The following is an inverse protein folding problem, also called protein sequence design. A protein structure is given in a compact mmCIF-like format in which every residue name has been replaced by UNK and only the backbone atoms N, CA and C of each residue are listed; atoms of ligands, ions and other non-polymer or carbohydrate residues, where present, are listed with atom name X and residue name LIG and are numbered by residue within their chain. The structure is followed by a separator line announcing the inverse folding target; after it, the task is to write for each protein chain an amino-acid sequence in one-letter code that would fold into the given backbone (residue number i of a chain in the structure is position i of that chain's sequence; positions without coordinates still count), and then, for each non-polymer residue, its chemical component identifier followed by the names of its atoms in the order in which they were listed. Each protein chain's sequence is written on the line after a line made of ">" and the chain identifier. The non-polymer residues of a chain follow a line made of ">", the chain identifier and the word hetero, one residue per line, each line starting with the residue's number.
data_IF_169819417915
#
_entry.id   IF_169819417915
#
_cell.length_a   1.000
_cell.length_b   1.000
_cell.length_c   1.000
_cell.angle_alpha   90.00
_cell.angle_beta   90.00
_cell.angle_gamma   90.00
#
_symmetry.space_group_name_H-M   'P 1'
#
loop_
_entity.id
_entity.type
_entity.pdbx_description
1 polymer ?
#
# COMPACT_ATOMS: atom_id res chain seq x y z
N UNK A 1 -10.70 16.44 -22.53
CA UNK A 1 -10.14 17.85 -22.34
C UNK A 1 -12.03 17.50 -21.36
N UNK A 2 -11.41 18.44 -19.61
CA UNK A 2 -12.03 17.74 -17.99
C UNK A 2 -11.17 16.58 -17.36
N UNK A 3 -10.30 17.37 -16.60
CA UNK A 3 -10.62 18.03 -15.50
C UNK A 3 -11.42 18.12 -14.18
N UNK A 4 -11.24 17.64 -13.28
CA UNK A 4 -11.24 17.80 -11.53
C UNK A 4 -10.24 17.34 -10.79
N UNK A 5 -9.15 17.85 -10.20
CA UNK A 5 -8.77 17.35 -9.35
C UNK A 5 -10.00 17.52 -7.97
N UNK A 6 -10.54 16.53 -7.27
CA UNK A 6 -11.07 16.70 -5.53
C UNK A 6 -10.26 16.14 -4.56
N UNK A 7 -9.30 16.91 -4.45
CA UNK A 7 -9.12 16.71 -2.51
C UNK A 7 -10.01 15.49 -2.41
N UNK A 8 -9.66 14.56 -1.54
CA UNK A 8 -10.68 13.68 -0.73
C UNK A 8 -9.93 14.62 0.92
N UNK A 9 -11.28 14.68 1.33
CA UNK A 9 -11.45 15.71 2.20
C UNK A 9 -11.87 15.05 3.86
N UNK A 10 -11.73 14.09 4.97
CA UNK A 10 -12.66 13.39 5.61
C UNK A 10 -12.69 14.65 7.00
N UNK A 11 -13.90 14.40 7.40
CA UNK A 11 -14.38 15.49 8.77
C UNK A 11 -13.71 14.55 9.89
N UNK A 12 -12.98 14.75 10.31
CA UNK A 12 -12.75 14.56 11.75
C UNK A 12 -13.71 15.00 12.79
N UNK A 13 -14.61 14.33 13.11
CA UNK A 13 -15.78 15.03 14.19
C UNK A 13 -15.10 14.92 15.67
N UNK A 14 -15.13 15.31 16.70
CA UNK A 14 -14.52 15.74 17.89
C UNK A 14 -14.85 13.79 18.85
N UNK A 15 -13.38 13.47 19.30
CA UNK A 15 -13.53 12.14 20.22
C UNK A 15 -13.77 12.64 21.66
N UNK A 16 -14.95 11.98 22.43
CA UNK A 16 -15.19 12.12 23.54
C UNK A 16 -13.79 11.18 24.28
N UNK A 17 -13.07 11.86 25.29
CA UNK A 17 -11.98 11.62 26.08
C UNK A 17 -12.41 10.25 26.76
N UNK A 18 -11.23 8.91 26.49
CA UNK A 18 -11.42 7.81 27.71
C UNK A 18 -10.79 8.46 28.64
N UNK A 19 -11.00 8.78 29.95
CA UNK A 19 -9.58 8.78 31.32
C UNK A 19 -8.77 7.72 31.35
N UNK A 20 -7.63 7.55 31.51
CA UNK A 20 -6.69 6.11 31.85
C UNK A 20 -6.61 6.49 33.37
N UNK A 21 -7.57 5.98 34.48
CA UNK A 21 -6.49 5.94 35.84
C UNK A 21 -5.67 4.60 36.01
N UNK A 22 -4.46 5.04 35.57
CA UNK A 22 -3.52 4.38 36.65
C UNK A 22 -2.37 5.11 36.46
N UNK A 23 -1.27 5.34 37.05
CA UNK A 23 0.11 6.37 37.20
C UNK A 23 1.05 5.54 37.14
N UNK A 24 1.04 4.13 37.65
CA UNK A 24 1.92 3.14 37.23
C UNK A 24 2.39 2.24 35.88
N UNK A 25 1.52 2.57 34.99
CA UNK A 25 2.24 2.05 33.52
C UNK A 25 2.62 3.33 32.74
N UNK A 26 3.00 4.74 33.37
CA UNK A 26 3.56 5.76 32.43
C UNK A 26 5.39 5.94 32.75
N UNK A 27 5.45 5.08 33.09
CA UNK A 27 6.95 5.10 33.58
C UNK A 27 7.76 3.58 32.75
N UNK A 28 7.12 2.95 32.07
CA UNK A 28 8.07 1.86 31.35
C UNK A 28 8.61 2.70 30.15
N UNK A 29 10.43 2.41 29.65
CA UNK A 29 10.49 3.13 28.85
C UNK A 29 10.51 2.65 27.46
N UNK A 30 9.69 1.31 27.47
CA UNK A 30 8.55 0.75 25.97
C UNK A 30 8.05 0.93 25.62
N UNK A 31 6.90 2.11 26.43
CA UNK A 31 5.34 2.77 26.23
C UNK A 31 5.97 3.85 25.43
N UNK A 32 5.67 4.12 23.83
CA UNK A 32 5.42 5.45 23.45
C UNK A 32 4.30 6.26 24.32
N UNK A 33 4.42 7.55 24.36
CA UNK A 33 4.15 8.22 25.13
C UNK A 33 3.50 8.76 24.08
N UNK A 34 1.83 9.01 24.45
CA UNK A 34 1.30 9.85 23.64
C UNK A 34 1.59 11.13 23.80
N UNK A 35 2.52 11.94 22.48
CA UNK A 35 2.45 13.01 22.19
C UNK A 35 1.21 13.74 21.89
N UNK A 36 1.14 14.72 22.39
CA UNK A 36 -0.31 15.76 22.01
C UNK A 36 -0.41 15.73 20.26
N UNK A 37 -1.40 16.03 19.72
CA UNK A 37 -1.46 16.23 18.64
C UNK A 37 -0.92 17.55 18.12
N UNK A 38 -0.68 18.60 18.81
CA UNK A 38 0.39 20.04 18.71
C UNK A 38 1.42 20.32 17.90
N UNK A 39 1.50 18.68 17.22
CA UNK A 39 3.09 18.64 16.79
C UNK A 39 2.52 18.82 14.80
N UNK A 40 1.62 18.36 14.90
CA UNK A 40 1.43 18.26 13.22
C UNK A 40 1.51 19.79 12.43
N UNK A 41 2.62 19.79 11.41
CA UNK A 41 2.40 21.35 11.25
C UNK A 41 1.62 22.07 10.32
N UNK A 42 0.43 22.76 10.86
CA UNK A 42 -0.58 23.46 9.95
C UNK A 42 -0.09 24.00 8.29
N UNK A 43 0.72 23.92 7.91
CA UNK A 43 1.20 23.86 6.89
C UNK A 43 0.39 23.35 5.59
N UNK A 44 0.11 21.93 5.67
CA UNK A 44 0.53 21.19 4.58
C UNK A 44 -1.08 20.82 4.13
N UNK A 45 -1.63 21.52 3.44
CA UNK A 45 -2.98 21.83 2.74
C UNK A 45 -3.09 21.11 1.47
N UNK A 46 -1.94 20.70 0.82
CA UNK A 46 -2.04 20.50 -0.62
C UNK A 46 -1.35 18.90 -0.88
N UNK A 47 -0.50 18.59 0.01
CA UNK A 47 0.24 17.66 -0.60
C UNK A 47 0.38 16.26 0.33
N UNK A 48 0.27 15.01 0.45
CA UNK A 48 0.60 14.28 1.62
C UNK A 48 1.84 13.87 0.78
N UNK A 49 2.82 13.64 2.05
CA UNK A 49 3.79 13.29 1.83
C UNK A 49 4.38 12.04 2.78
N UNK A 50 5.50 11.20 2.40
CA UNK A 50 5.87 10.11 3.73
C UNK A 50 6.23 10.40 4.91
N UNK A 51 7.14 11.69 4.80
CA UNK A 51 7.18 11.82 6.06
C UNK A 51 5.74 12.69 7.04
N UNK A 52 5.13 13.70 6.18
CA UNK A 52 3.71 13.43 6.73
C UNK A 52 2.92 12.26 7.59
N UNK A 53 2.75 11.50 6.76
CA UNK A 53 2.37 10.25 7.20
C UNK A 53 2.70 9.89 7.94
N UNK A 54 3.98 9.53 8.46
CA UNK A 54 5.19 8.94 9.73
C UNK A 54 4.64 9.89 10.75
N UNK A 55 4.30 11.18 10.75
CA UNK A 55 4.18 11.98 11.83
C UNK A 55 2.75 12.04 12.07
N UNK A 56 1.66 12.03 10.73
CA UNK A 56 0.52 11.42 11.53
C UNK A 56 0.13 10.33 12.06
N UNK A 57 0.55 8.83 11.72
CA UNK A 57 -0.20 8.06 12.35
C UNK A 57 1.69 7.50 13.54
N UNK A 58 2.44 8.48 13.40
CA UNK A 58 3.25 8.50 14.95
C UNK A 58 4.43 7.35 14.72
N UNK A 59 4.62 7.30 13.90
CA UNK A 59 5.88 6.51 13.47
C UNK A 59 7.53 6.95 13.03
N UNK A 60 7.19 8.57 12.93
CA UNK A 60 8.48 8.51 12.51
C UNK A 60 10.10 8.71 13.22
N UNK A 61 9.38 8.29 14.27
CA UNK A 61 10.94 7.95 15.24
C UNK A 61 11.15 6.40 15.29
N UNK A 62 10.25 5.51 14.87
CA UNK A 62 10.61 4.62 14.75
C UNK A 62 11.52 3.91 13.39
N UNK A 63 12.68 3.33 13.58
CA UNK A 63 13.75 2.34 12.67
C UNK A 63 13.44 1.25 12.89
N UNK A 64 13.04 0.39 11.87
CA UNK A 64 12.78 -0.54 11.53
C UNK A 64 13.95 -1.27 11.16
N UNK A 65 14.07 -2.48 11.64
CA UNK A 65 15.11 -3.68 11.82
C UNK A 65 15.37 -4.40 10.43
N UNK A 66 15.99 -4.36 9.66
CA UNK A 66 16.28 -4.98 8.25
C UNK A 66 16.23 -6.29 8.91
N UNK A 67 15.54 -7.17 8.01
CA UNK A 67 14.93 -8.83 8.14
C UNK A 67 15.19 -9.18 7.00
N UNK A 68 16.29 -9.94 5.93
CA UNK A 68 15.67 -10.19 4.93
C UNK A 68 15.07 -11.51 4.59
N UNK A 69 14.09 -12.21 5.41
CA UNK A 69 12.45 -12.98 5.15
C UNK A 69 11.67 -11.66 5.76
N UNK A 70 11.77 -10.72 5.78
CA UNK A 70 10.62 -9.46 5.94
C UNK A 70 10.49 -9.42 4.94
N UNK A 71 8.96 -8.99 4.35
CA UNK A 71 8.85 -9.28 2.53
C UNK A 71 7.66 -8.36 2.51
N UNK A 72 7.36 -7.42 2.00
CA UNK A 72 5.87 -6.27 1.60
C UNK A 72 5.81 -6.98 0.08
N UNK A 73 4.71 -7.69 -0.30
CA UNK A 73 4.61 -7.67 -1.63
C UNK A 73 3.53 -6.75 -2.46
N UNK A 74 3.92 -6.03 -3.14
CA UNK A 74 2.85 -4.96 -4.05
C UNK A 74 2.62 -5.57 -4.88
N UNK A 75 1.24 -5.83 -5.14
CA UNK A 75 0.41 -6.60 -6.57
C UNK A 75 0.17 -5.38 -7.41
N UNK A 76 0.70 -5.39 -8.61
CA UNK A 76 0.38 -4.41 -9.99
C UNK A 76 0.00 -5.29 -11.06
N UNK A 77 -1.36 -4.55 -11.69
CA UNK A 77 -2.27 -5.20 -12.71
C UNK A 77 -2.25 -4.31 -13.94
N UNK A 78 -3.19 -4.50 -14.94
CA UNK A 78 -3.08 -3.71 -15.96
C UNK A 78 -2.04 -3.60 -16.72
N UNK A 79 -1.10 -4.00 -17.00
CA UNK A 79 0.29 -3.74 -17.39
C UNK A 79 0.90 -2.51 -17.39
N UNK A 80 0.79 -1.94 -15.90
CA UNK A 80 1.26 -1.13 -15.21
C UNK A 80 2.70 -1.08 -14.71
N UNK A 81 3.67 -0.44 -14.90
CA UNK A 81 5.25 -0.99 -14.49
C UNK A 81 5.57 -0.09 -13.61
N UNK A 82 6.01 0.05 -12.61
CA UNK A 82 6.69 0.52 -11.29
C UNK A 82 8.34 0.93 -12.28
N UNK A 83 8.71 2.76 -12.48
CA UNK A 83 9.78 2.79 -12.91
C UNK A 83 10.46 2.92 -12.13
N UNK A 84 11.82 2.28 -11.99
CA UNK A 84 13.50 2.47 -11.25
C UNK A 84 13.70 3.81 -11.06
N UNK A 85 13.93 4.20 -12.21
CA UNK A 85 14.06 5.78 -12.08
C UNK A 85 13.06 6.78 -11.50
N UNK A 86 11.82 6.51 -11.22
CA UNK A 86 10.89 7.23 -10.84
C UNK A 86 10.85 6.76 -9.09
N UNK A 87 10.56 6.02 -8.90
CA UNK A 87 10.67 5.12 -7.79
C UNK A 87 12.15 5.88 -6.96
N UNK A 88 13.48 6.13 -8.02
CA UNK A 88 14.34 6.47 -7.13
C UNK A 88 14.48 7.96 -7.00
N UNK A 89 13.71 8.27 -7.73
CA UNK A 89 13.54 10.36 -7.74
C UNK A 89 12.81 10.37 -6.96
N UNK A 90 11.75 9.69 -6.37
CA UNK A 90 10.61 9.95 -5.18
C UNK A 90 11.09 10.02 -3.77
N UNK A 91 12.13 8.21 -3.99
CA UNK A 91 12.96 8.02 -2.85
C UNK A 91 14.04 9.36 -2.34
N UNK A 92 14.55 10.02 -3.09
CA UNK A 92 15.71 10.79 -3.03
C UNK A 92 15.12 12.61 -2.67
N UNK A 93 14.01 12.70 -2.77
CA UNK A 93 12.81 13.75 -2.49
C UNK A 93 12.50 13.90 -1.42
N UNK A 94 11.62 12.82 -1.40
CA UNK A 94 10.60 12.47 0.35
C UNK A 94 10.83 11.35 0.92
N UNK A 95 11.99 10.78 0.58
CA UNK A 95 12.34 9.69 2.16
C UNK A 95 13.95 9.85 1.73
N UNK A 96 14.79 11.07 2.09
CA UNK A 96 16.20 10.93 2.33
C UNK A 96 17.16 9.94 3.33
N UNK A 97 17.75 9.43 2.76
CA UNK A 97 18.26 8.01 3.35
C UNK A 97 18.01 6.84 3.04
N UNK A 98 16.62 6.49 2.65
CA UNK A 98 16.13 5.29 1.78
C UNK A 98 17.08 5.01 0.21
N UNK A 99 18.00 5.07 0.34
CA UNK A 99 18.31 5.13 -1.04
C UNK A 99 18.77 3.74 -1.85
N UNK A 100 18.64 2.46 -1.03
CA UNK A 100 18.28 1.04 -1.92
C UNK A 100 17.33 1.18 -2.37
N UNK A 101 16.81 1.06 -3.11
CA UNK A 101 15.26 0.51 -4.25
C UNK A 101 15.56 -1.04 -4.01
N UNK A 102 14.99 -1.59 -3.14
CA UNK A 102 14.94 -2.52 -2.42
C UNK A 102 13.67 -4.07 -3.30
N UNK A 103 13.12 -2.67 -4.17
CA UNK A 103 11.85 -3.20 -5.16
C UNK A 103 12.67 -4.20 -5.74
N UNK A 104 12.28 -5.67 -5.66
CA UNK A 104 12.72 -6.76 -6.77
C UNK A 104 11.16 -7.03 -7.48
N UNK A 105 11.04 -6.53 -8.66
CA UNK A 105 10.13 -6.98 -9.44
C UNK A 105 9.90 -8.42 -9.86
N UNK A 106 8.83 -9.13 -9.84
CA UNK A 106 8.41 -10.48 -10.10
C UNK A 106 7.16 -10.83 -11.03
N UNK A 107 7.66 -10.89 -12.78
CA UNK A 107 6.72 -11.15 -13.85
C UNK A 107 5.85 -12.92 -13.25
N UNK A 108 4.86 -12.35 -13.43
CA UNK A 108 3.22 -13.12 -13.06
C UNK A 108 2.51 -13.09 -14.21
N UNK A 109 1.76 -14.49 -14.56
CA UNK A 109 0.93 -14.19 -15.55
C UNK A 109 0.93 -13.72 -16.74
N UNK A 110 1.69 -13.39 -17.65
CA UNK A 110 1.76 -12.51 -18.82
C UNK A 110 2.14 -10.91 -18.24
N UNK A 111 2.59 -10.64 -17.14
CA UNK A 111 2.77 -9.36 -16.63
C UNK A 111 4.56 -8.84 -17.35
N UNK A 112 5.00 -8.08 -16.82
CA UNK A 112 6.11 -7.20 -17.22
C UNK A 112 6.49 -6.47 -16.18
N UNK A 113 8.03 -6.67 -16.30
CA UNK A 113 8.75 -5.57 -15.68
C UNK A 113 9.91 -4.74 -16.58
N UNK A 114 9.21 -4.39 -17.69
CA UNK A 114 9.62 -3.24 -18.54
C UNK A 114 10.07 -2.20 -17.63
N UNK A 115 11.16 -1.55 -17.96
CA UNK A 115 12.25 -0.91 -17.54
C UNK A 115 12.86 0.46 -18.77
N UNK A 116 11.50 1.20 -19.30
CA UNK A 116 11.99 2.00 -20.72
C UNK A 116 10.86 3.63 -20.14
N UNK A 117 10.47 3.30 -19.38
CA UNK A 117 9.56 4.87 -19.27
C UNK A 117 10.76 5.92 -18.89
N UNK A 118 10.28 7.35 -19.39
CA UNK A 118 11.14 8.32 -18.86
C UNK A 118 10.09 9.10 -17.93
N UNK A 119 10.38 10.04 -17.05
CA UNK A 119 9.36 10.20 -16.07
C UNK A 119 8.51 11.13 -17.16
N UNK A 120 7.43 10.97 -17.06
CA UNK A 120 6.28 11.31 -17.34
C UNK A 120 6.03 11.02 -19.15
N UNK A 121 6.35 9.58 -19.89
CA UNK A 121 6.55 9.05 -20.61
C UNK A 121 5.19 8.43 -20.81
N UNK A 122 4.40 8.15 -21.99
CA UNK A 122 3.45 7.36 -21.65
C UNK A 122 3.25 5.85 -22.13
N UNK A 123 4.79 5.40 -22.62
CA UNK A 123 5.16 4.48 -23.27
C UNK A 123 5.34 3.27 -22.56
N UNK A 124 5.39 3.53 -20.87
CA UNK A 124 4.92 2.47 -19.77
C UNK A 124 4.19 3.64 -18.97
N UNK A 125 2.79 2.53 -18.92
CA UNK A 125 2.16 2.90 -18.16
C UNK A 125 2.52 2.90 -16.55
N UNK A 126 2.66 3.64 -15.44
CA UNK A 126 3.11 3.44 -14.39
C UNK A 126 2.65 4.12 -13.18
N UNK A 127 1.35 5.24 -13.34
CA UNK A 127 0.63 5.65 -12.50
C UNK A 127 0.87 5.01 -11.01
N UNK A 128 -0.27 4.08 -11.33
CA UNK A 128 -0.62 3.31 -9.98
C UNK A 128 0.59 2.15 -8.95
N UNK A 129 1.44 1.60 -10.39
CA UNK A 129 2.51 0.85 -9.81
C UNK A 129 3.47 1.77 -9.18
N UNK A 130 3.88 2.94 -9.96
CA UNK A 130 4.92 3.73 -9.03
C UNK A 130 4.47 4.40 -7.68
N UNK A 131 2.89 4.93 -7.21
CA UNK A 131 2.27 5.16 -6.55
C UNK A 131 2.08 4.37 -5.31
N UNK A 132 2.18 3.31 -5.47
CA UNK A 132 1.78 2.36 -4.89
C UNK A 132 3.36 2.01 -4.14
N UNK A 133 4.51 1.36 -4.68
CA UNK A 133 5.65 0.94 -4.40
C UNK A 133 6.41 2.14 -3.64
N UNK A 134 6.30 3.56 -4.12
CA UNK A 134 7.55 4.62 -3.71
C UNK A 134 6.57 5.16 -2.37
N UNK A 135 5.24 4.69 -1.76
CA UNK A 135 5.01 4.95 -0.36
C UNK A 135 4.98 3.09 0.11
N UNK A 136 4.82 2.58 -0.49
CA UNK A 136 5.07 1.38 0.58
C UNK A 136 7.01 1.10 0.97
N UNK A 137 7.90 1.18 0.01
CA UNK A 137 9.39 1.33 0.31
C UNK A 137 9.43 2.65 1.21
N UNK A 138 8.97 3.90 0.98
CA UNK A 138 9.08 4.36 2.25
C UNK A 138 8.86 4.74 3.16
N UNK A 139 7.73 4.07 3.21
CA UNK A 139 6.65 3.75 4.84
C UNK A 139 7.53 2.05 5.07
N UNK A 140 8.28 1.25 4.79
CA UNK A 140 8.24 0.24 5.24
C UNK A 140 10.22 -0.23 5.30
N UNK A 141 11.02 0.62 4.74
CA UNK A 141 12.01 0.77 4.24
C UNK A 141 12.75 0.63 6.12
N UNK A 142 14.34 -0.37 5.95
CA UNK A 142 14.58 -1.15 5.53
C UNK A 142 13.96 -2.58 4.10
N UNK A 143 12.79 -2.68 5.02
CA UNK A 143 12.35 -3.93 4.32
C UNK A 143 12.27 -4.33 2.84
N UNK A 144 12.27 -6.18 2.32
CA UNK A 144 12.50 -6.09 0.70
C UNK A 144 10.70 -5.83 0.66
N UNK A 145 10.61 -4.83 -0.19
CA UNK A 145 9.46 -4.56 -0.91
C UNK A 145 9.59 -5.25 -2.64
N UNK A 146 8.58 -6.56 -3.03
CA UNK A 146 8.40 -7.17 -3.80
C UNK A 146 7.33 -6.58 -4.92
N UNK A 147 7.44 -6.09 -5.96
CA UNK A 147 6.64 -5.94 -6.93
C UNK A 147 6.60 -7.24 -7.21
N UNK A 148 5.16 -7.86 -7.40
CA UNK A 148 4.10 -9.01 -8.15
C UNK A 148 3.30 -8.19 -9.28
N UNK A 149 4.01 -8.42 -10.58
CA UNK A 149 3.43 -8.10 -12.03
C UNK A 149 2.67 -8.92 -12.75
N UNK A 150 1.45 -8.76 -12.81
CA UNK A 150 0.55 -9.44 -13.86
C UNK A 150 -0.12 -8.85 -14.88
N UNK A 151 -0.13 -10.05 -15.88
CA UNK A 151 -0.37 -9.09 -17.63
C UNK A 151 -1.76 -9.18 -17.41
N UNK A 152 -3.06 -8.82 -16.57
CA UNK A 152 -3.94 -9.19 -16.57
C UNK A 152 -4.42 -10.75 -16.42
N UNK A 153 -4.70 -11.15 -15.49
CA UNK A 153 -5.33 -12.00 -14.70
C UNK A 153 -6.62 -11.68 -13.97
N UNK A 154 -8.06 -12.65 -14.57
CA UNK A 154 -9.23 -13.08 -13.13
C UNK A 154 -8.45 -13.11 -12.14
N UNK A 155 -9.52 -12.66 -10.54
CA UNK A 155 -8.69 -12.92 -9.27
C UNK A 155 -8.28 -13.91 -8.84
N UNK A 156 -8.96 -14.97 -9.49
CA UNK A 156 -8.65 -16.54 -9.11
C UNK A 156 -7.48 -17.10 -9.38
N UNK A 157 -7.24 -16.52 -10.58
CA UNK A 157 -5.82 -16.77 -10.69
C UNK A 157 -4.68 -16.38 -10.21
N UNK A 158 -4.19 -15.22 -9.78
CA UNK A 158 -3.36 -14.84 -9.40
C UNK A 158 -3.51 -15.03 -7.67
N UNK A 159 -4.61 -15.52 -7.21
CA UNK A 159 -4.84 -15.63 -5.70
C UNK A 159 -3.91 -17.35 -6.11
N UNK A 160 -4.59 -18.33 -6.75
CA UNK A 160 -4.30 -19.43 -7.23
C UNK A 160 -2.68 -19.56 -7.47
N UNK A 161 -2.11 -18.43 -8.06
CA UNK A 161 -0.54 -18.54 -8.55
C UNK A 161 0.31 -18.43 -7.27
N UNK A 162 -0.41 -17.55 -6.44
CA UNK A 162 0.19 -16.98 -5.58
C UNK A 162 0.34 -17.89 -3.89
N UNK A 163 -0.77 -18.78 -4.11
CA UNK A 163 -0.73 -20.22 -2.97
C UNK A 163 -0.01 -21.41 -3.44
N UNK A 164 0.08 -21.38 -5.17
CA UNK A 164 1.59 -22.30 -5.39
C UNK A 164 2.82 -22.04 -5.13
N UNK A 165 3.17 -20.62 -4.32
CA UNK A 165 4.49 -20.28 -4.49
C UNK A 165 4.96 -20.88 -2.64
N UNK A 166 5.69 -21.59 -2.42
CA UNK A 166 6.47 -21.74 -1.69
C UNK A 166 6.94 -20.65 -0.61
N UNK A 167 7.23 -19.25 -0.71
CA UNK A 167 8.13 -18.28 -0.31
C UNK A 167 7.11 -16.99 -0.95
N UNK A 168 6.44 -16.84 0.37
CA UNK A 168 4.92 -15.51 0.17
C UNK A 168 5.76 -14.52 1.54
N UNK A 169 5.27 -13.23 0.87
CA UNK A 169 5.84 -12.06 1.53
C UNK A 169 4.73 -12.19 3.04
N UNK A 170 5.22 -11.32 3.94
CA UNK A 170 4.56 -11.55 5.15
C UNK A 170 2.83 -10.64 4.98
N UNK A 171 3.03 -9.60 4.31
CA UNK A 171 2.27 -8.81 3.88
C UNK A 171 1.76 -8.34 2.37
N UNK A 172 0.80 -8.64 2.13
CA UNK A 172 0.53 -8.39 0.85
C UNK A 172 -0.45 -6.83 0.45
N UNK A 173 0.01 -5.87 -0.20
CA UNK A 173 -0.91 -4.61 -0.64
C UNK A 173 -1.22 -4.24 -1.78
N UNK A 174 -2.75 -4.30 -2.19
CA UNK A 174 -3.50 -4.52 -3.64
C UNK A 174 -4.24 -3.18 -3.31
N UNK A 175 -3.72 -2.82 -4.55
CA UNK A 175 -4.69 -1.35 -4.67
C UNK A 175 -5.49 -1.33 -6.28
N UNK A 176 -6.38 -2.27 -6.08
CA UNK A 176 -6.98 -3.12 -7.55
C UNK A 176 -8.24 -3.63 -6.74
N UNK A 177 -9.60 -3.62 -7.47
CA UNK A 177 -10.95 -4.08 -7.21
C UNK A 177 -11.51 -4.39 -8.24
N UNK A 178 -12.78 -5.14 -8.05
CA UNK A 178 -13.50 -5.09 -8.88
C UNK A 178 -15.18 -5.34 -7.81
N UNK A 179 -16.21 -4.37 -8.28
CA UNK A 179 -17.37 -4.59 -8.26
C UNK A 179 -18.16 -5.79 -7.58
N UNK A 180 -17.96 -6.25 -6.58
CA UNK A 180 -18.55 -7.78 -5.81
C UNK A 180 -19.92 -8.02 -6.48
N UNK A 181 -20.68 -7.10 -7.61
CA UNK A 181 -21.82 -7.38 -8.46
C UNK A 181 -21.12 -8.15 -9.85
N UNK A 182 -20.55 -7.89 -9.88
CA UNK A 182 -19.34 -8.75 -11.12
C UNK A 182 -19.26 -10.32 -11.10
N UNK A 183 -19.48 -10.67 -9.41
CA UNK A 183 -19.45 -12.09 -9.28
C UNK A 183 -20.35 -13.11 -8.33
N UNK A 184 -20.74 -14.17 -8.98
CA UNK A 184 -21.39 -14.95 -8.38
C UNK A 184 -21.38 -15.02 -7.31
N UNK A 185 -22.58 -15.61 -6.18
CA UNK A 185 -22.02 -15.96 -4.93
C UNK A 185 -21.72 -17.01 -4.57
N UNK A 186 -21.39 -17.66 -5.73
CA UNK A 186 -19.94 -19.15 -5.63
C UNK A 186 -18.36 -18.81 -5.68
N UNK A 187 -18.86 -17.81 -6.74
CA UNK A 187 -17.12 -17.30 -7.07
C UNK A 187 -16.98 -16.31 -5.93
N UNK A 188 -17.42 -15.64 -5.33
CA UNK A 188 -17.10 -15.25 -4.09
C UNK A 188 -16.42 -15.81 -3.15
N UNK A 189 -16.98 -17.00 -3.26
CA UNK A 189 -17.12 -17.80 -2.00
C UNK A 189 -15.79 -18.17 -2.11
N UNK A 190 -15.25 -18.99 -3.57
CA UNK A 190 -14.22 -19.75 -3.93
C UNK A 190 -12.91 -18.44 -3.41
N UNK A 191 -13.14 -17.13 -4.07
CA UNK A 191 -12.51 -15.91 -3.47
C UNK A 191 -11.87 -16.20 -2.24
N UNK A 192 -12.84 -15.46 -1.26
CA UNK A 192 -13.20 -15.96 0.14
C UNK A 192 -12.02 -16.80 0.62
N UNK A 193 -12.53 -18.38 0.16
CA UNK A 193 -11.45 -19.79 0.41
C UNK A 193 -10.11 -19.29 -0.12
N UNK A 194 -9.86 -18.74 -1.18
CA UNK A 194 -8.44 -18.01 -1.02
C UNK A 194 -7.67 -17.30 -0.25
N UNK A 195 -8.06 -15.92 -0.08
CA UNK A 195 -7.71 -15.61 0.74
C UNK A 195 -7.62 -16.34 2.37
N UNK A 196 -8.51 -16.70 2.70
CA UNK A 196 -8.89 -17.47 3.45
C UNK A 196 -7.68 -18.43 3.91
N UNK A 197 -7.02 -19.14 2.78
CA UNK A 197 -5.82 -20.04 2.66
C UNK A 197 -4.52 -19.63 2.80
N UNK A 198 -4.58 -18.38 2.21
CA UNK A 198 -3.21 -17.05 2.18
C UNK A 198 -3.06 -16.69 4.07
N UNK A 199 -3.76 -16.58 4.65
CA UNK A 199 -4.41 -15.65 6.12
C UNK A 199 -3.51 -17.04 6.96
N UNK A 200 -4.54 -18.57 6.64
CA UNK A 200 -3.44 -19.40 7.54
C UNK A 200 -1.87 -19.35 7.15
N UNK A 201 -1.25 -19.28 6.08
CA UNK A 201 -0.04 -19.48 5.43
C UNK A 201 0.91 -18.31 6.24
N UNK A 202 -0.07 -17.72 7.13
CA UNK A 202 0.77 -16.06 7.76
C UNK A 202 0.88 -14.74 7.07
N UNK A 203 0.41 -14.94 6.02
CA UNK A 203 0.06 -13.42 5.51
C UNK A 203 -0.92 -12.40 5.52
N UNK A 204 -0.85 -11.30 6.29
CA UNK A 204 -1.51 -10.38 5.91
C UNK A 204 -2.18 -9.72 4.70
N UNK A 205 -3.34 -9.63 4.13
CA UNK A 205 -3.47 -8.94 2.82
C UNK A 205 -4.35 -7.62 3.03
N UNK A 206 -3.77 -6.79 2.88
CA UNK A 206 -4.32 -5.60 2.90
C UNK A 206 -4.77 -4.98 1.19
N UNK A 207 -6.32 -4.60 1.50
CA UNK A 207 -6.83 -4.42 -0.13
C UNK A 207 -7.69 -3.00 -0.02
N UNK A 208 -7.15 -2.07 -0.89
CA UNK A 208 -7.86 -0.65 -1.43
C UNK A 208 -9.73 -1.27 -0.94
N UNK A 209 -10.05 -0.37 -0.27
CA UNK A 209 -11.75 0.00 -0.73
C UNK A 209 -12.76 0.17 -2.00
N UNK A 210 -11.63 0.69 -2.44
CA UNK A 210 -12.39 1.22 -4.44
C UNK A 210 -12.27 2.60 -4.11
N UNK A 211 -12.58 3.77 -5.27
CA UNK A 211 -12.49 4.67 -5.20
C UNK A 211 -14.01 5.30 -5.81
N UNK A 212 -14.78 5.05 -5.41
CA UNK A 212 -16.03 5.02 -6.18
C UNK A 212 -16.85 5.43 -4.75
N UNK A 213 -16.81 5.91 -3.47
CA UNK A 213 -17.10 6.29 -2.41
C UNK A 213 -18.60 4.70 -1.76
N UNK A 214 -19.66 4.82 -1.55
CA UNK A 214 -20.67 3.56 -1.33
C UNK A 214 -20.98 3.21 -3.00
N UNK A 215 -20.29 3.39 -4.28
CA UNK A 215 -20.66 3.04 -4.96
C UNK A 215 -21.48 3.93 -5.85
N UNK A 216 -21.90 3.71 -7.35
CA UNK A 216 -23.11 4.48 -7.83
C UNK A 216 -24.45 3.62 -8.15
N UNK A 217 -25.16 4.24 -7.43
CA UNK A 217 -26.94 3.41 -7.28
C UNK A 217 -26.51 3.05 -8.88
N UNK A 218 -27.22 1.99 -9.07
CA UNK A 218 -27.98 1.64 -10.34
C UNK A 218 -29.22 1.36 -10.10
N UNK A 219 -29.81 2.58 -10.68
CA UNK A 219 -31.03 3.22 -10.11
C UNK A 219 -31.42 1.77 -11.62
N UNK A 220 -32.62 0.84 -10.79
CA UNK A 220 -33.00 -0.38 -11.19
C UNK A 220 -33.39 -0.97 -12.44
#
# INVERSE_FOLDING_TARGET
>A
MLSIQRLINFPVGPKRALRATDSAFLNNPHFISKRARDDADPSCNDTITPQYLADLYRYSDYTPLFAPSNKLGVLGFNHQVAQKSDVAAFLAEYAPGKTDETSRCIVALGGTCLQRGKPGSEIVKSYETNLDVEYAMSASYPSNTILYQFGGALEINWLNWLLAQNDLPQTLSISFGISEKAYSKREAKKLCNRYAQLGTRGVSVLVASGDDGVGLEDDE
#
